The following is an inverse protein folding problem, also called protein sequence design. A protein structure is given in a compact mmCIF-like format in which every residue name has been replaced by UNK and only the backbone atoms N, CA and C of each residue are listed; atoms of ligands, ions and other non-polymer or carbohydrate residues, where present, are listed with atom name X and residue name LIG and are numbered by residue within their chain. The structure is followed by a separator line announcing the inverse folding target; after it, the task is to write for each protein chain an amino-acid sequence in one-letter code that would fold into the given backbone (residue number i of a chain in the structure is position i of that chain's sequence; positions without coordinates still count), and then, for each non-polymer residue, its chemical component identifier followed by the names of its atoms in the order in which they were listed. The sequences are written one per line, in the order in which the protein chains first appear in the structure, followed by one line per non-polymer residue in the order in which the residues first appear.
data_IF_199857641731
#
_entry.id   IF_199857641731
#
_cell.length_a   1.000
_cell.length_b   1.000
_cell.length_c   1.000
_cell.angle_alpha   90.00
_cell.angle_beta   90.00
_cell.angle_gamma   90.00
#
_symmetry.space_group_name_H-M   'P 1'
#
loop_
_entity.id
_entity.type
_entity.pdbx_description
1 polymer ?
#
# COMPACT_ATOMS: atom_id res chain seq x y z
N UNK A 1 -89.76 -1.02 -49.50
CA UNK A 1 -88.99 -1.11 -47.97
C UNK A 1 -87.37 -1.38 -47.82
N UNK A 2 -86.76 -0.79 -48.05
CA UNK A 2 -85.68 -1.23 -47.96
C UNK A 2 -85.05 -1.47 -46.46
N UNK A 3 -84.88 -2.69 -46.06
CA UNK A 3 -84.25 -3.15 -44.45
C UNK A 3 -83.03 -2.28 -44.55
N UNK A 4 -83.11 -2.04 -43.39
CA UNK A 4 -81.26 -1.58 -42.93
C UNK A 4 -80.82 -2.64 -42.15
N UNK A 5 -79.90 -3.30 -42.63
CA UNK A 5 -78.95 -4.19 -41.74
C UNK A 5 -79.14 -3.65 -40.04
N UNK A 6 -79.25 -4.94 -39.52
CA UNK A 6 -79.43 -4.90 -37.83
C UNK A 6 -77.42 -4.28 -37.66
N UNK A 7 -77.43 -3.41 -36.82
CA UNK A 7 -76.39 -2.77 -36.43
C UNK A 7 -75.50 -3.90 -35.66
N UNK A 8 -73.94 -3.80 -36.08
CA UNK A 8 -73.31 -4.81 -35.39
C UNK A 8 -72.94 -4.10 -33.40
N UNK A 9 -72.84 -5.09 -33.18
CA UNK A 9 -72.12 -5.06 -31.85
C UNK A 9 -71.12 -3.59 -31.83
N UNK A 10 -70.07 -3.76 -32.60
CA UNK A 10 -69.36 -2.50 -32.71
C UNK A 10 -69.89 -1.55 -32.88
N UNK A 11 -71.32 -1.39 -33.75
CA UNK A 11 -71.84 0.27 -34.09
C UNK A 11 -72.42 0.43 -32.50
N UNK A 12 -73.10 -0.33 -31.82
CA UNK A 12 -73.81 -0.01 -30.72
C UNK A 12 -72.94 0.30 -29.46
N UNK A 13 -71.62 -0.32 -29.25
CA UNK A 13 -70.66 0.12 -28.47
C UNK A 13 -70.07 1.65 -28.52
N UNK A 14 -70.02 2.11 -30.17
CA UNK A 14 -69.40 3.34 -30.74
C UNK A 14 -71.08 4.33 -30.49
N UNK A 15 -72.19 3.82 -30.53
CA UNK A 15 -73.17 4.82 -29.95
C UNK A 15 -73.36 4.89 -28.44
N UNK A 16 -73.13 3.96 -27.52
CA UNK A 16 -72.80 4.54 -26.05
C UNK A 16 -71.87 5.69 -26.06
N UNK A 17 -70.49 5.22 -26.75
CA UNK A 17 -69.21 5.87 -26.48
C UNK A 17 -68.98 7.72 -27.27
N UNK A 18 -70.35 7.91 -27.91
CA UNK A 18 -70.78 8.77 -28.93
C UNK A 18 -69.89 9.27 -29.82
N UNK A 19 -69.19 8.22 -30.38
CA UNK A 19 -67.99 8.04 -31.37
C UNK A 19 -68.67 7.70 -32.88
N UNK A 20 -70.18 7.65 -33.21
CA UNK A 20 -70.88 7.58 -34.05
C UNK A 20 -71.12 9.04 -34.88
N UNK A 21 -71.28 9.04 -36.34
CA UNK A 21 -71.03 9.94 -37.38
C UNK A 21 -72.80 10.39 -37.32
N UNK A 22 -73.45 11.53 -37.36
CA UNK A 22 -74.34 11.51 -37.10
C UNK A 22 -75.61 11.05 -37.81
N UNK A 23 -75.30 11.25 -39.14
CA UNK A 23 -75.99 10.15 -39.87
C UNK A 23 -76.66 8.41 -39.36
N UNK A 24 -75.46 7.49 -39.07
CA UNK A 24 -74.91 6.39 -38.52
C UNK A 24 -75.66 6.62 -36.89
N UNK A 25 -76.03 6.98 -36.23
CA UNK A 25 -76.25 7.59 -35.19
C UNK A 25 -77.86 7.99 -35.04
N UNK A 26 -78.34 8.73 -36.01
CA UNK A 26 -80.02 8.51 -36.16
C UNK A 26 -80.54 7.26 -36.46
N UNK A 27 -79.50 6.52 -37.59
CA UNK A 27 -80.10 5.18 -37.76
C UNK A 27 -80.51 4.20 -36.89
N UNK A 28 -78.89 4.25 -35.55
CA UNK A 28 -79.04 3.10 -34.67
C UNK A 28 -80.20 3.56 -33.73
N UNK A 29 -80.17 4.78 -33.52
CA UNK A 29 -81.61 4.85 -32.69
C UNK A 29 -82.88 5.04 -33.17
N UNK A 30 -82.87 5.10 -34.32
CA UNK A 30 -84.57 4.28 -34.98
C UNK A 30 -84.65 2.82 -35.22
N UNK A 31 -83.16 2.26 -35.01
CA UNK A 31 -83.55 0.65 -34.81
C UNK A 31 -83.47 0.45 -33.90
N UNK A 32 -82.91 0.89 -32.41
CA UNK A 32 -83.34 0.40 -31.19
C UNK A 32 -84.31 1.21 -30.59
N UNK A 33 -85.34 2.15 -31.32
CA UNK A 33 -86.74 2.11 -30.92
C UNK A 33 -88.26 0.93 -31.46
N UNK A 34 -86.97 0.08 -32.54
CA UNK A 34 -87.85 -0.76 -33.04
C UNK A 34 -87.58 -1.98 -31.88
N UNK A 35 -86.48 -2.20 -31.18
CA UNK A 35 -85.91 -3.25 -30.65
C UNK A 35 -86.06 -2.67 -28.91
N UNK A 36 -86.77 -2.94 -27.93
CA UNK A 36 -87.14 -2.48 -26.82
C UNK A 36 -86.17 -3.17 -25.87
N UNK A 37 -85.54 -4.34 -26.26
CA UNK A 37 -84.34 -5.53 -25.36
C UNK A 37 -83.39 -4.76 -25.29
N UNK A 38 -82.85 -4.79 -26.88
CA UNK A 38 -81.31 -4.23 -27.38
C UNK A 38 -81.90 -2.75 -26.67
N UNK A 39 -82.25 -2.08 -26.19
CA UNK A 39 -82.50 -0.26 -26.66
C UNK A 39 -81.71 -0.45 -24.67
N UNK A 40 -83.07 -1.37 -24.05
CA UNK A 40 -82.68 -1.71 -22.30
C UNK A 40 -81.30 -2.20 -22.04
N UNK A 41 -80.44 -3.05 -22.68
CA UNK A 41 -78.76 -3.26 -22.87
C UNK A 41 -78.24 -2.19 -22.88
N UNK A 42 -78.23 -1.42 -24.14
CA UNK A 42 -77.39 -0.13 -24.37
C UNK A 42 -77.46 0.86 -22.99
N UNK A 43 -78.77 0.87 -22.57
CA UNK A 43 -78.68 1.98 -21.42
C UNK A 43 -78.34 1.63 -20.33
N UNK A 44 -77.97 0.35 -20.17
CA UNK A 44 -77.52 -0.12 -18.96
C UNK A 44 -76.27 0.62 -19.13
N UNK A 45 -75.33 -0.29 -20.49
CA UNK A 45 -73.72 0.07 -20.72
C UNK A 45 -73.83 1.60 -20.43
N UNK A 46 -74.54 2.59 -21.21
CA UNK A 46 -73.97 3.86 -20.59
C UNK A 46 -74.08 4.33 -19.33
N UNK A 47 -74.95 3.62 -18.25
CA UNK A 47 -75.08 4.12 -17.03
C UNK A 47 -73.58 3.65 -16.16
N UNK A 48 -73.16 2.51 -16.93
CA UNK A 48 -71.87 1.68 -16.59
C UNK A 48 -70.70 2.52 -16.87
N UNK A 49 -70.76 2.82 -18.04
CA UNK A 49 -69.44 4.05 -18.50
C UNK A 49 -70.20 5.12 -18.09
N UNK A 50 -71.00 6.02 -17.49
CA UNK A 50 -71.04 7.14 -16.92
C UNK A 50 -70.71 6.91 -15.48
N UNK A 51 -70.84 5.58 -14.44
CA UNK A 51 -70.39 5.34 -13.18
C UNK A 51 -69.04 5.37 -13.52
N UNK A 52 -68.46 4.86 -14.54
CA UNK A 52 -66.44 4.75 -14.58
C UNK A 52 -66.04 5.89 -14.88
N UNK A 53 -66.68 7.14 -15.47
CA UNK A 53 -65.86 8.38 -15.55
C UNK A 53 -66.12 9.04 -14.76
N UNK A 54 -67.22 8.88 -13.70
CA UNK A 54 -67.26 9.49 -12.16
C UNK A 54 -66.39 9.08 -11.24
N UNK A 55 -66.67 7.93 -11.41
CA UNK A 55 -65.20 7.41 -10.53
C UNK A 55 -64.02 7.61 -10.81
N UNK A 56 -63.49 7.91 -11.99
CA UNK A 56 -62.34 8.58 -12.47
C UNK A 56 -62.17 9.83 -12.92
N UNK A 57 -63.44 10.63 -12.98
CA UNK A 57 -63.04 12.37 -12.72
C UNK A 57 -62.76 12.72 -12.03
N UNK A 58 -62.04 12.18 -10.52
CA UNK A 58 -61.30 12.95 -9.28
C UNK A 58 -59.76 12.29 -9.29
N UNK A 59 -59.35 11.41 -10.45
CA UNK A 59 -58.10 10.71 -10.87
C UNK A 59 -57.31 11.85 -12.16
N UNK A 60 -57.31 12.49 -11.62
CA UNK A 60 -56.57 13.84 -12.37
C UNK A 60 -55.12 13.14 -12.83
N UNK A 61 -54.31 13.00 -14.10
CA UNK A 61 -53.42 12.34 -13.87
C UNK A 61 -52.06 13.15 -13.39
N UNK A 62 -51.52 13.79 -12.24
CA UNK A 62 -50.87 13.90 -11.87
C UNK A 62 -49.49 13.44 -12.28
N UNK A 63 -49.36 12.30 -13.37
CA UNK A 63 -48.81 11.48 -14.27
C UNK A 63 -48.45 12.77 -15.42
N UNK A 64 -48.95 13.29 -15.71
CA UNK A 64 -48.45 14.57 -16.75
C UNK A 64 -47.28 15.82 -16.24
N UNK A 65 -47.11 15.40 -15.17
CA UNK A 65 -45.90 16.78 -14.73
C UNK A 65 -44.65 15.85 -14.47
N UNK A 66 -44.36 14.46 -14.69
CA UNK A 66 -43.56 13.63 -14.33
C UNK A 66 -42.74 13.85 -16.04
N UNK A 67 -42.49 15.08 -16.46
CA UNK A 67 -41.73 14.98 -18.11
C UNK A 67 -40.41 14.46 -18.17
N UNK A 68 -40.58 12.98 -18.04
CA UNK A 68 -39.51 12.01 -18.71
C UNK A 68 -38.50 12.68 -20.13
N UNK A 69 -38.27 14.00 -19.85
CA UNK A 69 -37.51 14.10 -20.70
C UNK A 69 -36.31 13.59 -21.07
N UNK A 70 -35.59 13.12 -22.23
CA UNK A 70 -34.90 12.16 -22.42
C UNK A 70 -33.58 13.09 -22.21
N UNK A 71 -33.56 14.71 -21.86
CA UNK A 71 -32.46 15.55 -21.76
C UNK A 71 -32.50 15.39 -20.52
N UNK A 72 -33.57 15.07 -19.10
CA UNK A 72 -33.21 15.26 -17.74
C UNK A 72 -32.36 13.88 -17.63
N UNK A 73 -33.02 12.55 -18.01
CA UNK A 73 -32.20 11.42 -17.57
C UNK A 73 -31.29 11.52 -17.90
N UNK A 74 -30.87 12.12 -19.75
CA UNK A 74 -29.09 12.25 -20.18
C UNK A 74 -28.30 12.74 -18.55
N UNK A 75 -28.47 14.16 -18.41
CA UNK A 75 -28.15 14.89 -17.68
C UNK A 75 -27.95 14.18 -16.12
N UNK A 76 -28.79 13.44 -15.85
CA UNK A 76 -28.79 12.40 -14.50
C UNK A 76 -27.66 11.69 -14.13
N UNK A 77 -27.21 10.82 -15.59
CA UNK A 77 -26.38 9.76 -16.23
C UNK A 77 -25.07 9.93 -16.01
N UNK A 78 -24.86 11.36 -16.74
CA UNK A 78 -24.11 12.25 -16.95
C UNK A 78 -23.44 12.34 -15.36
N UNK A 79 -23.96 13.54 -14.44
CA UNK A 79 -23.81 13.61 -13.26
C UNK A 79 -23.16 12.20 -12.41
N UNK A 80 -24.21 11.15 -12.95
CA UNK A 80 -23.25 9.58 -12.20
C UNK A 80 -22.41 9.24 -12.11
N UNK A 81 -22.30 9.42 -13.53
CA UNK A 81 -20.83 9.00 -14.22
C UNK A 81 -19.71 9.52 -13.82
N UNK A 82 -19.92 11.15 -13.75
CA UNK A 82 -18.75 12.02 -13.32
C UNK A 82 -18.17 12.38 -12.01
N UNK A 83 -19.20 11.79 -11.09
CA UNK A 83 -19.09 11.27 -9.94
C UNK A 83 -18.61 10.07 -9.31
N UNK A 84 -19.03 8.86 -9.79
CA UNK A 84 -18.32 7.95 -9.91
C UNK A 84 -16.85 7.98 -10.57
N UNK A 85 -16.69 8.24 -11.95
CA UNK A 85 -15.05 9.21 -12.29
C UNK A 85 -14.24 9.81 -10.96
N UNK A 86 -15.07 10.66 -10.14
CA UNK A 86 -14.24 11.83 -9.52
C UNK A 86 -13.72 10.41 -8.33
N UNK A 87 -14.60 9.49 -7.60
CA UNK A 87 -14.29 8.61 -6.75
C UNK A 87 -13.19 7.77 -7.22
N UNK A 88 -13.45 6.93 -8.14
CA UNK A 88 -12.48 6.64 -8.89
C UNK A 88 -11.22 7.29 -8.92
N UNK A 89 -11.12 8.34 -9.61
CA UNK A 89 -9.61 9.33 -8.95
C UNK A 89 -9.03 9.22 -7.85
N UNK A 90 -10.25 9.86 -7.17
CA UNK A 90 -9.90 10.28 -5.93
C UNK A 90 -9.06 8.83 -4.88
N UNK A 91 -9.53 7.59 -5.40
CA UNK A 91 -8.59 6.02 -4.49
C UNK A 91 -7.21 6.26 -5.56
N UNK A 92 -7.70 6.60 -6.76
CA UNK A 92 -6.13 6.03 -7.71
C UNK A 92 -5.13 7.19 -6.98
N UNK A 93 -5.60 8.03 -6.75
CA UNK A 93 -4.72 9.22 -6.05
C UNK A 93 -4.44 8.96 -4.92
N UNK A 94 -4.99 8.22 -3.78
CA UNK A 94 -4.56 8.11 -2.71
C UNK A 94 -3.95 6.76 -2.58
N UNK A 95 -3.93 5.88 -3.38
CA UNK A 95 -3.29 4.58 -3.55
C UNK A 95 -2.18 4.78 -4.22
N UNK A 96 -2.21 6.09 -4.88
CA UNK A 96 -0.60 6.35 -5.46
C UNK A 96 0.24 6.91 -4.96
N UNK A 97 -0.49 7.86 -3.58
CA UNK A 97 0.25 8.81 -3.01
C UNK A 97 0.78 8.28 -1.90
N UNK A 98 0.00 7.31 -1.26
CA UNK A 98 -0.10 5.88 -0.08
C UNK A 98 1.11 5.08 -0.56
N UNK A 99 0.98 5.10 -1.67
CA UNK A 99 2.46 3.83 -1.91
C UNK A 99 3.65 4.14 -2.62
N UNK A 100 3.79 5.51 -3.13
CA UNK A 100 4.80 6.05 -3.13
C UNK A 100 5.80 6.83 -2.43
N UNK A 101 4.69 7.57 -1.49
CA UNK A 101 5.58 7.88 0.10
C UNK A 101 5.70 7.26 0.67
N UNK A 102 4.63 6.29 0.66
CA UNK A 102 4.99 5.11 2.05
C UNK A 102 6.16 4.14 2.02
N UNK A 103 6.69 4.17 0.54
CA UNK A 103 7.64 3.41 -0.02
C UNK A 103 9.50 4.13 0.42
N UNK A 104 9.42 5.55 -0.02
CA UNK A 104 10.34 6.50 0.31
C UNK A 104 10.51 6.63 1.93
N UNK A 105 9.08 6.67 2.88
CA UNK A 105 9.27 6.94 4.20
C UNK A 105 10.01 5.20 4.82
N UNK A 106 9.59 4.38 4.44
CA UNK A 106 9.77 2.77 4.32
C UNK A 106 11.83 2.98 4.36
N UNK A 107 12.37 3.46 3.39
CA UNK A 107 13.75 3.43 2.81
C UNK A 107 14.45 4.32 3.92
N UNK A 108 13.53 5.68 3.97
CA UNK A 108 14.55 6.67 4.70
C UNK A 108 14.14 5.86 6.20
N UNK A 109 13.34 5.64 6.86
CA UNK A 109 13.40 4.45 8.31
C UNK A 109 14.12 3.69 8.22
N UNK A 110 14.27 2.92 7.32
CA UNK A 110 15.31 2.00 7.29
C UNK A 110 17.17 2.75 7.72
N UNK A 111 17.28 3.51 6.74
CA UNK A 111 18.23 4.03 6.92
C UNK A 111 18.53 4.76 8.26
N UNK A 112 17.51 5.59 9.13
CA UNK A 112 17.53 6.02 9.87
C UNK A 112 17.99 4.60 11.26
N UNK A 113 17.50 3.63 10.76
CA UNK A 113 17.17 2.51 12.19
C UNK A 113 18.61 2.07 11.73
N UNK A 114 19.34 1.70 10.99
CA UNK A 114 20.57 1.35 10.73
C UNK A 114 21.53 1.89 11.44
N UNK A 115 21.64 1.61 12.40
CA UNK A 115 22.79 2.35 13.57
C UNK A 115 23.81 1.46 13.34
N UNK A 116 24.95 2.56 13.25
CA UNK A 116 26.00 2.10 12.64
C UNK A 116 27.26 0.98 13.33
N UNK A 117 27.72 0.33 12.72
CA UNK A 117 28.67 -0.72 12.82
C UNK A 117 27.81 -1.71 14.10
N UNK A 118 26.69 -2.24 13.80
CA UNK A 118 25.95 -2.57 14.77
C UNK A 118 26.54 -4.44 14.54
N UNK A 119 26.62 -4.42 13.34
CA UNK A 119 27.54 -6.00 12.57
C UNK A 119 28.89 -5.94 13.43
N UNK A 120 29.70 -4.83 14.39
CA UNK A 120 30.86 -5.46 14.16
C UNK A 120 31.25 -5.57 15.84
N UNK A 121 29.99 -5.12 16.70
CA UNK A 121 29.05 -5.23 18.34
C UNK A 121 28.95 -6.57 18.09
N UNK A 122 27.93 -7.47 17.04
CA UNK A 122 27.73 -8.40 17.31
C UNK A 122 28.85 -9.69 16.56
N UNK A 123 29.58 -9.06 15.71
CA UNK A 123 31.32 -10.13 15.66
C UNK A 123 31.79 -10.13 16.85
N UNK A 124 32.24 -9.26 17.41
CA UNK A 124 32.64 -8.86 18.58
C UNK A 124 32.34 -9.95 20.22
N UNK A 125 30.98 -9.87 20.34
CA UNK A 125 30.24 -10.75 21.04
C UNK A 125 30.48 -12.17 20.91
N UNK A 126 30.62 -12.72 19.38
CA UNK A 126 30.86 -14.22 19.21
C UNK A 126 32.36 -14.46 19.96
N UNK A 127 33.22 -13.59 19.54
CA UNK A 127 34.46 -13.59 20.36
C UNK A 127 35.02 -13.14 21.45
N UNK A 128 33.99 -12.45 22.43
CA UNK A 128 34.45 -12.17 23.73
C UNK A 128 33.95 -13.16 24.40
N UNK A 129 32.67 -13.70 24.23
CA UNK A 129 31.92 -15.09 24.89
C UNK A 129 32.42 -16.33 24.70
N UNK A 130 33.27 -16.28 23.50
CA UNK A 130 34.67 -17.32 23.01
C UNK A 130 34.90 -18.46 24.77
N UNK A 131 35.56 -18.00 25.73
CA UNK A 131 35.19 -18.99 26.76
C UNK A 131 33.94 -19.56 27.81
N UNK A 132 32.57 -19.30 26.51
CA UNK A 132 31.45 -19.94 27.22
C UNK A 132 31.36 -20.99 25.96
N UNK A 133 32.14 -21.03 24.80
CA UNK A 133 31.24 -21.63 23.98
C UNK A 133 32.79 -22.14 22.90
N UNK A 134 33.85 -22.88 23.39
CA UNK A 134 34.98 -23.21 22.99
C UNK A 134 35.04 -23.98 21.34
N UNK A 135 33.82 -24.76 21.08
CA UNK A 135 33.03 -25.06 19.68
C UNK A 135 33.44 -24.12 18.58
N UNK A 136 32.80 -22.69 18.68
CA UNK A 136 32.69 -21.52 17.88
C UNK A 136 34.42 -21.10 17.30
N UNK A 137 35.74 -21.76 17.45
CA UNK A 137 36.67 -21.78 16.97
C UNK A 137 37.04 -22.46 15.94
N UNK A 138 36.15 -22.09 15.05
CA UNK A 138 36.49 -22.18 13.46
C UNK A 138 36.85 -20.40 13.42
N UNK A 139 37.61 -19.62 13.29
CA UNK A 139 39.32 -20.61 12.38
C UNK A 139 39.99 -19.23 12.92
N UNK A 140 40.88 -19.34 13.60
CA UNK A 140 41.62 -18.46 14.41
C UNK A 140 42.89 -18.43 13.53
N UNK A 141 42.85 -17.27 12.35
CA UNK A 141 43.50 -17.47 10.94
C UNK A 141 44.82 -16.74 11.59
N UNK A 142 45.81 -17.42 11.72
CA UNK A 142 47.36 -16.77 11.73
C UNK A 142 47.66 -15.16 11.08
N UNK A 143 48.22 -14.68 11.66
CA UNK A 143 48.62 -13.15 11.35
C UNK A 143 49.34 -13.40 9.63
N UNK A 144 49.91 -14.42 9.56
CA UNK A 144 50.75 -14.94 8.00
C UNK A 144 49.52 -15.15 6.98
N UNK A 145 48.47 -15.51 7.57
CA UNK A 145 47.21 -15.89 5.90
C UNK A 145 45.89 -14.54 6.40
N UNK A 146 46.21 -13.96 7.31
CA UNK A 146 45.23 -12.51 7.30
C UNK A 146 45.54 -11.85 6.86
N UNK A 147 47.06 -11.07 7.02
CA UNK A 147 47.52 -10.19 6.14
C UNK A 147 47.55 -10.01 4.96
N UNK A 148 47.53 -11.08 4.16
CA UNK A 148 47.77 -10.71 2.68
C UNK A 148 46.26 -10.75 2.20
N UNK A 149 45.77 -11.43 2.54
CA UNK A 149 43.60 -11.29 2.41
C UNK A 149 43.10 -10.10 2.43
N UNK A 150 43.82 -9.40 3.92
CA UNK A 150 43.38 -7.49 4.40
C UNK A 150 43.60 -6.94 3.26
N UNK A 151 45.10 -6.98 2.79
CA UNK A 151 45.57 -6.34 1.84
C UNK A 151 44.79 -6.38 0.38
N UNK A 152 44.48 -7.48 0.35
CA UNK A 152 43.72 -7.78 -1.17
C UNK A 152 42.53 -6.98 -1.20
N UNK A 153 41.43 -7.24 -0.02
CA UNK A 153 40.32 -6.40 0.44
C UNK A 153 40.42 -4.75 0.45
N UNK A 154 41.36 -4.39 1.50
CA UNK A 154 41.03 -3.16 2.14
C UNK A 154 41.76 -2.56 1.51
N UNK A 155 43.48 -3.10 1.16
CA UNK A 155 44.31 -2.31 0.13
C UNK A 155 45.58 -2.07 1.11
N UNK A 156 45.74 -0.44 1.65
CA UNK A 156 46.88 -0.03 2.35
C UNK A 156 45.85 0.08 4.32
N UNK A 157 44.48 -0.09 3.77
CA UNK A 157 43.51 -0.23 5.00
C UNK A 157 44.02 -1.41 5.69
N UNK A 158 44.23 -2.21 5.34
CA UNK A 158 44.09 -3.81 5.28
C UNK A 158 45.96 -4.16 5.73
N UNK A 159 46.97 -3.31 6.39
CA UNK A 159 47.18 -3.68 7.58
C UNK A 159 47.63 -3.75 8.74
N UNK A 160 47.80 -4.96 9.14
CA UNK A 160 47.44 -5.41 10.98
C UNK A 160 48.03 -4.61 11.64
N UNK A 161 47.55 -3.56 12.45
CA UNK A 161 47.98 -2.64 13.74
C UNK A 161 49.30 -3.36 14.77
N UNK A 162 49.79 -3.10 14.62
CA UNK A 162 50.82 -3.05 15.77
C UNK A 162 50.46 -2.77 17.27
N UNK A 163 49.74 -2.99 18.35
CA UNK A 163 49.51 -2.52 19.44
C UNK A 163 50.04 -2.62 20.73
N UNK A 164 51.12 -3.60 20.37
CA UNK A 164 52.28 -4.11 21.85
C UNK A 164 53.00 -3.01 22.78
N UNK A 165 53.38 -1.73 22.11
CA UNK A 165 53.08 -0.73 22.45
C UNK A 165 52.29 -0.62 23.52
N UNK A 166 50.44 -0.29 23.29
CA UNK A 166 50.10 -0.20 24.03
C UNK A 166 49.40 -1.42 25.01
N UNK A 167 50.20 -2.50 25.15
CA UNK A 167 50.35 -3.83 25.70
C UNK A 167 49.23 -4.67 25.46
N UNK A 168 48.81 -4.47 24.42
CA UNK A 168 47.57 -5.37 23.48
C UNK A 168 48.28 -6.29 22.37
N UNK A 169 48.24 -7.82 22.47
CA UNK A 169 48.69 -8.81 21.31
C UNK A 169 48.00 -9.21 20.64
N UNK A 170 48.15 -9.38 19.07
CA UNK A 170 47.43 -9.94 18.58
C UNK A 170 47.05 -11.41 18.63
N UNK A 171 45.81 -11.87 19.12
CA UNK A 171 45.83 -13.30 19.10
C UNK A 171 45.13 -14.19 17.98
N UNK A 172 44.34 -13.50 17.45
CA UNK A 172 44.05 -13.72 15.73
C UNK A 172 42.79 -12.93 15.57
N UNK A 173 42.46 -13.42 14.35
CA UNK A 173 40.96 -12.88 13.47
C UNK A 173 40.15 -14.34 13.02
N UNK A 174 39.22 -13.32 12.29
CA UNK A 174 38.20 -14.23 11.56
C UNK A 174 37.35 -13.18 10.60
N UNK A 175 37.37 -13.57 9.17
CA UNK A 175 36.74 -13.22 8.14
C UNK A 175 35.60 -13.50 8.42
N UNK A 176 34.47 -12.34 7.96
CA UNK A 176 32.73 -12.15 8.29
C UNK A 176 32.62 -11.95 7.24
N UNK A 177 31.09 -12.55 6.55
CA UNK A 177 30.49 -11.88 5.42
C UNK A 177 29.46 -11.27 5.93
N UNK A 178 29.34 -9.75 4.95
CA UNK A 178 27.80 -8.65 5.56
C UNK A 178 27.62 -8.13 4.57
N UNK A 179 26.81 -7.42 4.47
CA UNK A 179 25.44 -7.09 3.66
C UNK A 179 26.42 -5.89 2.61
N UNK A 180 27.53 -5.24 3.21
CA UNK A 180 28.32 -4.48 2.78
C UNK A 180 29.47 -5.06 2.44
N UNK A 181 29.69 -5.96 2.06
CA UNK A 181 30.71 -6.82 1.41
C UNK A 181 31.77 -7.78 2.80
N UNK A 182 32.83 -8.11 2.35
CA UNK A 182 34.02 -9.19 3.46
C UNK A 182 34.14 -8.10 3.92
N UNK A 183 34.10 -8.85 5.13
CA UNK A 183 34.66 -7.56 7.04
C UNK A 183 35.99 -8.47 7.71
N UNK A 184 36.61 -8.55 8.47
CA UNK A 184 37.04 -8.78 9.11
C UNK A 184 37.29 -8.31 10.71
N UNK A 185 37.66 -9.48 11.45
CA UNK A 185 37.62 -8.84 13.15
C UNK A 185 39.10 -9.57 13.49
N UNK A 186 39.56 -8.52 13.99
CA UNK A 186 41.19 -8.74 14.51
C UNK A 186 40.88 -8.81 16.29
N UNK A 187 41.23 -9.96 16.95
CA UNK A 187 41.18 -10.13 18.16
C UNK A 187 42.60 -9.84 19.07
N UNK A 188 42.54 -8.60 20.03
CA UNK A 188 43.68 -8.53 20.74
C UNK A 188 43.77 -8.77 22.00
N UNK A 189 44.08 -8.70 23.51
CA UNK A 189 44.38 -9.27 24.53
C UNK A 189 45.36 -8.33 25.01
N UNK A 190 45.05 -8.25 26.56
CA UNK A 190 46.06 -7.25 27.36
C UNK A 190 46.66 -8.44 28.57
N UNK A 191 47.61 -7.91 28.75
CA UNK A 191 48.74 -9.07 29.93
C UNK A 191 47.28 -9.37 31.16
N UNK A 192 46.48 -8.34 31.59
CA UNK A 192 45.21 -8.81 31.88
C UNK A 192 44.14 -9.94 31.52
N UNK A 193 44.47 -10.19 29.76
CA UNK A 193 43.46 -11.30 29.24
C UNK A 193 42.29 -10.75 28.92
N UNK A 194 42.32 -9.21 29.37
CA UNK A 194 41.18 -8.52 28.85
C UNK A 194 40.68 -8.11 26.97
N UNK A 195 39.62 -8.71 26.18
CA UNK A 195 40.22 -8.97 25.04
C UNK A 195 39.51 -7.49 23.99
N UNK A 196 40.02 -6.77 23.21
CA UNK A 196 39.84 -6.01 22.34
C UNK A 196 39.42 -6.43 20.90
N UNK A 197 38.67 -6.22 19.86
CA UNK A 197 38.04 -6.45 18.94
C UNK A 197 38.69 -4.86 17.74
N UNK A 198 39.12 -5.15 16.67
CA UNK A 198 39.50 -4.64 15.76
C UNK A 198 38.67 -5.11 14.26
N UNK A 199 37.48 -4.48 13.66
CA UNK A 199 36.65 -4.42 12.97
C UNK A 199 36.94 -3.26 11.66
N UNK A 200 37.42 -4.56 10.22
CA UNK A 200 37.73 -3.40 8.82
C UNK A 200 35.98 -3.92 8.00
N UNK A 201 35.57 -3.43 7.87
CA UNK A 201 34.54 -3.50 6.50
C UNK A 201 34.60 -2.32 5.50
N UNK A 202 34.45 -2.77 3.99
CA UNK A 202 33.90 -1.93 3.25
C UNK A 202 32.38 -0.62 3.58
N UNK A 203 33.38 0.75 3.14
CA UNK A 203 32.14 1.98 3.34
C UNK A 203 31.20 1.49 2.75
N UNK A 204 29.72 1.49 3.22
CA UNK A 204 28.79 1.60 2.11
C UNK A 204 27.96 3.08 2.06
N UNK A 205 28.87 4.34 1.90
CA UNK A 205 28.07 5.30 2.13
C UNK A 205 28.65 6.58 3.03
N UNK A 206 28.47 7.96 3.68
CA UNK A 206 28.63 8.58 4.38
C UNK A 206 28.80 7.93 5.57
N UNK A 207 30.07 8.03 6.79
CA UNK A 207 29.68 7.36 7.91
C UNK A 207 30.94 8.28 8.70
N UNK A 208 30.09 8.88 9.57
CA UNK A 208 30.88 9.71 10.84
C UNK A 208 31.56 8.89 11.84
N UNK A 209 32.38 9.55 12.26
CA UNK A 209 33.08 8.92 13.39
C UNK A 209 32.67 9.48 14.70
N UNK A 210 32.64 8.20 15.87
CA UNK A 210 31.99 8.20 16.77
C UNK A 210 32.39 7.41 17.92
N UNK A 211 31.40 7.27 18.87
CA UNK A 211 31.80 6.26 19.70
C UNK A 211 29.96 5.81 20.01
N UNK A 212 29.71 4.46 20.25
CA UNK A 212 28.36 4.22 21.04
C UNK A 212 28.83 2.94 21.69
N UNK A 213 27.69 2.94 22.98
CA UNK A 213 27.67 1.85 23.92
C UNK A 213 26.62 0.95 23.80
N UNK A 214 26.98 -0.18 24.26
CA UNK A 214 26.20 -1.27 23.51
C UNK A 214 26.03 -2.35 25.34
N UNK A 215 25.30 -1.89 25.91
CA UNK A 215 25.55 -2.46 27.42
C UNK A 215 26.68 -2.14 28.30
N UNK A 216 27.37 -3.44 28.05
CA UNK A 216 28.95 -3.15 29.09
C UNK A 216 29.93 -3.26 27.59
N UNK A 217 29.64 -2.75 26.28
CA UNK A 217 30.52 -2.59 25.96
C UNK A 217 30.93 -1.58 24.91
N UNK A 218 31.56 -1.01 24.53
CA UNK A 218 32.04 0.20 23.81
C UNK A 218 32.64 0.49 22.18
N UNK A 219 32.24 0.57 21.53
CA UNK A 219 32.45 0.47 20.12
C UNK A 219 33.09 2.18 19.69
N UNK A 220 34.03 2.27 19.18
CA UNK A 220 34.25 3.28 18.56
C UNK A 220 34.55 3.27 17.06
N UNK A 221 33.99 4.07 16.20
CA UNK A 221 33.85 3.68 14.91
C UNK A 221 34.17 5.32 14.25
N UNK A 222 34.64 5.03 12.99
CA UNK A 222 35.59 5.80 11.81
C UNK A 222 35.69 5.30 10.58
N UNK A 223 36.14 6.15 9.85
CA UNK A 223 36.16 5.43 8.39
C UNK A 223 37.55 6.18 7.89
N UNK A 224 38.08 5.58 6.98
CA UNK A 224 39.11 6.12 6.04
C UNK A 224 39.51 5.43 5.07
N UNK A 225 39.50 6.81 3.60
CA UNK A 225 39.23 5.93 2.34
C UNK A 225 37.69 5.59 2.55
N UNK A 226 38.14 4.00 1.37
CA UNK A 226 36.49 3.29 1.61
C UNK A 226 36.20 1.83 2.62
N UNK A 227 37.21 2.39 3.06
CA UNK A 227 37.21 1.24 4.37
C UNK A 227 36.61 2.20 5.72
N UNK A 228 35.83 1.16 6.50
CA UNK A 228 35.13 1.71 7.88
C UNK A 228 36.00 0.56 8.51
N UNK A 229 36.25 1.55 9.96
CA UNK A 229 36.54 0.61 11.40
C UNK A 229 35.62 0.74 12.30
N UNK A 230 35.79 -0.04 13.24
CA UNK A 230 35.08 -0.01 14.52
C UNK A 230 36.43 -1.25 15.48
N UNK A 231 36.21 -0.03 16.74
CA UNK A 231 37.48 -0.57 17.52
C UNK A 231 36.10 -1.57 19.10
N UNK A 232 36.04 -2.51 19.14
CA UNK A 232 34.91 -2.81 20.05
C UNK A 232 35.68 -3.74 21.37
N UNK A 233 34.90 -3.21 22.76
CA UNK A 233 35.98 -3.75 23.78
C UNK A 233 34.94 -3.43 25.23
N UNK A 234 35.16 -3.64 26.15
CA UNK A 234 34.71 -3.43 27.59
C UNK A 234 34.93 -2.14 28.13
N UNK A 235 33.88 -1.39 28.17
CA UNK A 235 33.57 0.09 28.40
C UNK A 235 33.84 0.54 29.69
N UNK A 236 34.69 -0.27 30.21
CA UNK A 236 35.57 0.31 31.82
C UNK A 236 37.08 0.04 30.92
N UNK A 237 37.61 0.06 29.83
CA UNK A 237 38.64 0.06 29.75
C UNK A 237 39.30 1.18 29.08
N UNK A 238 39.65 2.13 30.04
CA UNK A 238 39.87 3.52 29.24
C UNK A 238 40.94 3.44 28.46
N UNK A 239 41.62 2.31 28.23
CA UNK A 239 42.75 2.87 27.19
C UNK A 239 42.21 2.51 26.45
N UNK A 240 41.10 1.68 25.98
CA UNK A 240 40.64 1.28 24.19
C UNK A 240 40.22 3.01 23.69
N UNK A 241 39.81 3.81 24.39
CA UNK A 241 39.66 5.40 23.44
C UNK A 241 40.96 6.04 23.45
N UNK A 242 42.60 5.78 23.34
CA UNK A 242 43.69 5.62 23.30
C UNK A 242 43.86 5.21 22.20
N UNK A 243 43.45 4.11 21.96
CA UNK A 243 43.54 3.58 20.43
C UNK A 243 43.29 3.90 19.63
N UNK A 244 41.94 4.34 19.56
CA UNK A 244 41.37 4.33 17.87
C UNK A 244 41.55 5.73 17.33
N UNK A 245 42.54 7.20 18.39
CA UNK A 245 43.07 8.21 17.35
C UNK A 245 43.96 7.61 17.01
N UNK A 246 45.07 6.56 17.40
CA UNK A 246 46.83 6.29 16.91
C UNK A 246 46.21 5.00 15.87
N UNK A 247 45.32 4.72 15.57
CA UNK A 247 44.66 4.21 14.23
C UNK A 247 44.23 4.87 13.37
N UNK A 248 43.85 6.08 13.45
CA UNK A 248 43.80 7.23 12.54
C UNK A 248 44.61 7.64 11.84
N UNK A 249 45.66 7.59 12.45
CA UNK A 249 46.93 8.40 11.97
C UNK A 249 47.89 7.40 11.37
N UNK A 250 47.72 5.98 11.32
CA UNK A 250 48.59 5.39 10.62
C UNK A 250 48.06 4.84 9.42
N UNK A 251 47.48 5.73 8.86
CA UNK A 251 46.25 5.09 7.55
C UNK A 251 46.89 6.10 6.24
#
# INVERSE_FOLDING_TARGET
MTSTPPPDEHALHAYVDGRLEPAQRAAVAAWLQAHPAQAARVAGWKRDAEALRAAHAGLEPEMATLALTPAAIRRGLQQRRRTLAATAASCVLALGLGTGLGWQLRESRLAIQRVPMADAVAAYRLFADADAHPGVALEVQRRTELEPWLRTHFGNAGVVPDLRAQGYVLRGGQLLSTPEGAAAMLVYSDADGARIGLYLRPRSGPMPTGERRDGRLLAQYWAEGETAFALVGPATQTRMRMIAPLLRSQG
#
